data_IF_553513728279
#
_entry.id   IF_553513728279
#
_cell.length_a   1.000
_cell.length_b   1.000
_cell.length_c   1.000
_cell.angle_alpha   90.00
_cell.angle_beta   90.00
_cell.angle_gamma   90.00
#
_symmetry.space_group_name_H-M   'P 1'
#
loop_
_entity.id
_entity.type
_entity.pdbx_description
1 polymer ?
#
# COMPACT_ATOMS: atom_id res chain seq x y z
N UNK A 1 50.15 -9.50 -8.41
CA UNK A 1 49.46 -8.82 -8.88
C UNK A 1 48.66 -9.03 -7.27
N UNK A 2 48.51 -7.96 -5.85
CA UNK A 2 48.06 -8.37 -4.55
C UNK A 2 46.95 -8.07 -5.06
N UNK A 3 45.46 -8.88 -4.76
CA UNK A 3 43.79 -8.16 -4.44
C UNK A 3 43.97 -6.97 -3.57
N UNK A 4 43.79 -6.00 -3.62
CA UNK A 4 43.32 -4.96 -2.69
C UNK A 4 42.56 -5.26 -1.85
N UNK A 5 41.89 -5.97 -1.65
CA UNK A 5 41.15 -6.56 -0.39
C UNK A 5 41.07 -8.18 -0.36
N UNK A 6 41.54 -7.99 0.81
CA UNK A 6 41.38 -9.73 1.65
C UNK A 6 40.17 -10.08 1.97
N UNK A 7 39.54 -9.60 2.31
CA UNK A 7 38.61 -9.85 3.28
C UNK A 7 37.63 -8.64 3.19
N UNK A 8 35.66 -9.50 3.25
CA UNK A 8 34.19 -9.27 2.95
C UNK A 8 34.85 -7.50 4.44
N UNK A 9 35.10 -8.06 4.88
CA UNK A 9 35.37 -7.24 6.40
C UNK A 9 36.19 -5.69 6.07
N UNK A 10 37.10 -5.94 5.42
CA UNK A 10 37.97 -4.42 5.23
C UNK A 10 37.42 -3.82 3.73
N UNK A 11 36.47 -4.44 3.37
CA UNK A 11 35.02 -3.17 2.40
C UNK A 11 33.93 -2.72 3.25
N UNK A 12 33.70 -3.29 4.17
CA UNK A 12 32.90 -3.03 5.28
C UNK A 12 33.40 -1.65 6.18
N UNK A 13 34.41 -2.04 6.70
CA UNK A 13 35.35 -1.44 7.85
C UNK A 13 36.37 0.03 6.70
N UNK A 14 36.46 -0.39 5.51
CA UNK A 14 37.15 0.71 4.67
C UNK A 14 38.09 1.73 5.41
N UNK A 15 39.18 0.80 5.57
CA UNK A 15 40.22 1.78 6.98
C UNK A 15 39.71 2.54 8.34
N UNK A 16 38.17 2.00 8.75
CA UNK A 16 37.74 2.68 10.26
C UNK A 16 36.54 3.29 9.55
N UNK A 17 35.94 4.04 8.54
CA UNK A 17 34.92 4.79 8.61
C UNK A 17 33.71 4.18 7.47
N UNK A 18 33.74 2.87 7.26
CA UNK A 18 32.70 2.06 6.71
C UNK A 18 31.54 2.10 7.29
N UNK A 19 31.67 2.34 8.82
CA UNK A 19 30.33 2.20 9.88
C UNK A 19 29.44 3.50 9.90
N UNK A 20 29.67 4.55 8.89
CA UNK A 20 29.31 5.93 9.08
C UNK A 20 28.79 5.88 7.56
N UNK A 21 29.36 5.25 6.59
CA UNK A 21 28.83 5.10 5.55
C UNK A 21 27.44 4.22 5.33
N UNK A 22 27.74 3.09 5.55
CA UNK A 22 26.45 2.08 6.10
C UNK A 22 25.26 2.56 6.75
N UNK A 23 25.44 3.62 7.73
CA UNK A 23 24.43 3.85 8.56
C UNK A 23 24.15 4.89 7.48
N UNK A 24 24.53 5.75 6.96
CA UNK A 24 23.60 6.89 5.64
C UNK A 24 22.92 6.11 4.32
N UNK A 25 23.52 4.77 4.30
CA UNK A 25 22.59 4.04 3.54
C UNK A 25 21.74 3.62 3.99
N UNK A 26 21.84 2.81 4.77
CA UNK A 26 20.78 2.37 5.85
C UNK A 26 19.64 3.11 6.14
N UNK A 27 19.91 4.28 6.50
CA UNK A 27 19.11 5.26 6.83
C UNK A 27 18.43 6.00 5.40
N UNK A 28 18.68 5.86 4.67
CA UNK A 28 18.20 6.32 3.27
C UNK A 28 17.56 5.08 2.85
N UNK A 29 17.57 4.06 2.90
CA UNK A 29 17.07 2.96 2.71
C UNK A 29 15.76 2.32 3.34
N UNK A 30 15.75 2.66 4.50
CA UNK A 30 14.50 2.80 5.52
C UNK A 30 13.59 3.88 5.19
N UNK A 31 14.03 4.84 4.91
CA UNK A 31 13.30 6.00 4.67
C UNK A 31 12.54 5.94 3.20
N UNK A 32 13.31 5.02 2.57
CA UNK A 32 12.46 4.74 1.03
C UNK A 32 11.80 3.28 1.21
N UNK A 33 12.29 2.32 2.35
CA UNK A 33 11.09 1.49 2.46
C UNK A 33 9.96 1.80 2.98
N UNK A 34 9.86 2.82 3.81
CA UNK A 34 8.82 3.14 4.53
C UNK A 34 8.11 4.04 3.64
N UNK A 35 8.52 5.34 2.91
CA UNK A 35 7.88 5.84 1.53
C UNK A 35 6.77 4.59 0.89
N UNK A 36 8.14 3.67 0.55
CA UNK A 36 7.05 2.29 -0.34
C UNK A 36 5.54 1.86 0.61
N UNK A 37 5.94 1.36 1.71
CA UNK A 37 5.30 1.11 2.63
C UNK A 37 4.33 1.77 2.47
N UNK A 38 4.34 3.00 3.12
CA UNK A 38 3.05 3.82 3.09
C UNK A 38 2.39 4.48 1.82
N UNK A 39 2.93 3.70 0.51
CA UNK A 39 2.20 4.12 -0.88
C UNK A 39 1.50 3.11 -1.08
N UNK A 40 1.95 2.09 -0.64
CA UNK A 40 1.64 0.81 -0.73
C UNK A 40 -0.31 0.81 0.28
N UNK A 41 0.36 1.00 1.25
CA UNK A 41 -1.28 1.36 2.07
C UNK A 41 -1.98 2.30 1.87
N UNK A 42 -1.78 3.28 1.22
CA UNK A 42 -2.91 4.14 1.03
C UNK A 42 -3.59 3.73 -0.12
N UNK A 43 -2.83 3.06 -1.10
CA UNK A 43 -3.30 2.56 -2.30
C UNK A 43 -4.45 1.21 -1.95
N UNK A 44 -4.24 0.71 -1.10
CA UNK A 44 -5.50 -0.15 -1.06
C UNK A 44 -6.37 0.11 0.57
N UNK A 45 -6.01 1.32 1.16
CA UNK A 45 -6.97 2.32 1.98
C UNK A 45 -8.15 2.63 0.76
N UNK A 46 -7.79 3.25 0.02
CA UNK A 46 -8.44 4.06 -1.01
C UNK A 46 -9.30 3.07 -1.50
N UNK A 47 -9.17 2.01 -2.48
CA UNK A 47 -9.70 0.55 -2.82
C UNK A 47 -11.00 0.32 -2.12
N UNK A 48 -10.27 0.14 -0.69
CA UNK A 48 -11.51 -0.70 0.14
C UNK A 48 -12.76 -0.15 0.70
N UNK A 49 -12.19 1.75 0.46
CA UNK A 49 -13.11 2.47 0.94
C UNK A 49 -14.72 2.70 -0.16
N UNK A 50 -13.74 2.79 -1.19
CA UNK A 50 -14.62 2.91 -2.79
C UNK A 50 -15.45 1.15 -2.61
N UNK A 51 -14.81 0.27 -2.17
CA UNK A 51 -15.46 -0.81 -2.57
C UNK A 51 -16.60 -1.36 -1.63
N UNK A 52 -16.57 -0.47 -0.11
CA UNK A 52 -17.79 -0.43 0.75
C UNK A 52 -18.74 0.20 0.07
N UNK A 53 -18.34 1.62 -0.46
CA UNK A 53 -19.34 2.75 -0.72
C UNK A 53 -20.40 1.85 -2.00
N UNK A 54 -19.49 0.97 -2.49
CA UNK A 54 -20.10 1.12 -3.99
C UNK A 54 -20.85 -0.45 -3.46
N UNK A 55 -21.20 -1.32 -2.34
CA UNK A 55 -21.94 -2.47 -1.88
C UNK A 55 -22.90 -1.52 -1.40
N UNK A 56 -23.12 -0.19 -0.39
CA UNK A 56 -23.83 0.15 -0.30
C UNK A 56 -25.10 0.66 -0.94
N UNK A 57 -24.19 1.51 -2.08
CA UNK A 57 -25.54 2.27 -2.91
C UNK A 57 -26.16 1.34 -3.77
N UNK A 58 -25.67 -0.14 -3.60
CA UNK A 58 -26.71 -1.39 -4.59
C UNK A 58 -27.26 -1.77 -3.66
N UNK A 59 -27.38 -2.07 -2.25
CA UNK A 59 -28.44 -2.21 -1.41
C UNK A 59 -29.88 -0.95 -1.35
N UNK A 60 -29.64 0.07 -1.05
CA UNK A 60 -30.42 1.04 -1.65
C UNK A 60 -31.52 1.26 -2.66
N UNK A 61 -30.58 1.05 -3.76
CA UNK A 61 -31.09 1.02 -5.47
C UNK A 61 -32.10 -0.25 -5.18
N UNK A 62 -31.75 -1.42 -4.65
CA UNK A 62 -32.54 -2.72 -4.73
C UNK A 62 -33.69 -2.51 -3.97
N UNK A 63 -34.01 -2.33 -2.96
CA UNK A 63 -35.08 -1.74 -1.89
C UNK A 63 -35.70 -1.12 -2.58
N UNK A 64 -35.74 0.67 -3.32
CA UNK A 64 -36.93 1.41 -3.98
C UNK A 64 -36.95 0.22 -4.81
N UNK A 65 -36.64 -0.18 -6.01
CA UNK A 65 -36.97 -1.69 -7.51
C UNK A 65 -37.81 -2.27 -6.77
N UNK A 66 -37.65 -3.06 -5.46
CA UNK A 66 -38.49 -3.71 -4.87
C UNK A 66 -39.89 -3.21 -4.32
N UNK A 67 -39.78 -2.18 -4.06
CA UNK A 67 -41.29 -1.23 -3.24
C UNK A 67 -41.63 -0.93 -4.40
N UNK A 68 -41.09 -0.49 -5.52
CA UNK A 68 -41.80 0.07 -6.83
C UNK A 68 -42.49 -1.11 -7.44
N UNK A 69 -41.61 -1.76 -7.95
CA UNK A 69 -42.19 -3.13 -8.27
C UNK A 69 -43.63 -3.87 -7.46
N UNK A 70 -43.97 -3.64 -5.91
CA UNK A 70 -44.84 -3.69 -5.34
C UNK A 70 -46.03 -2.75 -5.24
N UNK A 71 -45.76 -1.30 -5.35
CA UNK A 71 -46.48 -0.30 -5.72
C UNK A 71 -47.07 -0.58 -7.30
N UNK A 72 -46.47 -0.77 -8.23
CA UNK A 72 -46.68 -0.90 -9.67
C UNK A 72 -47.72 -1.98 -9.86
N UNK A 73 -47.98 -3.40 -9.16
CA UNK A 73 -48.68 -4.55 -9.59
C UNK A 73 -49.75 -4.41 -8.61
N UNK A 74 -50.18 -3.17 -7.94
CA UNK A 74 -51.55 -3.14 -7.21
C UNK A 74 -52.13 -1.69 -7.69
N UNK A 75 -52.54 -1.66 -9.16
CA UNK A 75 -53.05 -0.67 -9.63
C UNK A 75 -53.98 -1.52 -10.15
N UNK A 76 -55.69 -1.31 -9.70
CA UNK A 76 -57.03 -1.67 -9.57
C UNK A 76 -57.33 -1.00 -10.87
N UNK A 77 -57.91 -2.18 -11.54
CA UNK A 77 -58.33 -1.70 -13.28
C UNK A 77 -59.31 -1.05 -13.30
#
# INVERSE_FOLDING_TARGET
MKPYFSNVSDFVQMGGHGAFVWACYSITFVAIAVLIWHAISERTSTIVRLQRQANTTKKTNRLTNKQRKELGTGAPR
#
